data_IF_344649880643
#
_entry.id   IF_344649880643
#
_cell.length_a   1.000
_cell.length_b   1.000
_cell.length_c   1.000
_cell.angle_alpha   90.00
_cell.angle_beta   90.00
_cell.angle_gamma   90.00
#
_symmetry.space_group_name_H-M   'P 1'
#
loop_
_entity.id
_entity.type
_entity.pdbx_description
1 polymer ?
#
# COMPACT_ATOMS: atom_id res chain seq x y z
N UNK A 1 -20.43 -91.17 -3.25
CA UNK A 1 -20.33 -90.05 -3.94
C UNK A 1 -20.90 -88.99 -2.83
N UNK A 2 -20.69 -89.33 -1.52
CA UNK A 2 -21.42 -87.78 -0.59
C UNK A 2 -20.11 -87.08 0.08
N UNK A 3 -18.77 -88.15 0.16
CA UNK A 3 -17.76 -86.89 1.22
C UNK A 3 -17.42 -86.23 -0.04
N UNK A 4 -16.89 -86.30 -1.24
CA UNK A 4 -16.14 -85.52 -2.19
C UNK A 4 -17.68 -83.99 -2.28
N UNK A 5 -18.78 -83.57 -2.08
CA UNK A 5 -19.78 -82.72 -2.11
C UNK A 5 -19.43 -82.31 -0.46
N UNK A 6 -19.12 -82.56 0.58
CA UNK A 6 -18.92 -81.85 1.84
C UNK A 6 -17.81 -81.18 1.47
N UNK A 7 -17.13 -82.05 1.05
CA UNK A 7 -15.35 -80.68 0.84
C UNK A 7 -15.49 -80.24 -0.18
N UNK A 8 -15.98 -80.04 -0.98
CA UNK A 8 -16.61 -78.95 -1.99
C UNK A 8 -17.22 -77.30 -1.61
N UNK A 9 -18.15 -77.72 -0.26
CA UNK A 9 -18.71 -76.66 -0.10
C UNK A 9 -18.54 -76.45 1.12
N UNK A 10 -17.21 -77.05 1.82
CA UNK A 10 -16.76 -76.36 2.61
C UNK A 10 -15.49 -75.53 2.07
N UNK A 11 -14.83 -76.30 0.99
CA UNK A 11 -13.50 -74.97 0.04
C UNK A 11 -14.79 -74.06 -0.32
N UNK A 12 -15.85 -73.99 -0.54
CA UNK A 12 -16.50 -72.83 -0.72
C UNK A 12 -16.78 -71.53 0.02
N UNK A 13 -17.34 -72.31 0.83
CA UNK A 13 -17.54 -71.60 2.09
C UNK A 13 -16.47 -70.54 3.03
N UNK A 14 -14.95 -71.43 2.72
CA UNK A 14 -13.73 -71.08 3.10
C UNK A 14 -13.46 -69.41 2.25
N UNK A 15 -13.60 -69.72 1.31
CA UNK A 15 -13.90 -69.03 0.06
C UNK A 15 -14.36 -67.72 0.31
N UNK A 16 -15.78 -68.11 0.54
CA UNK A 16 -17.00 -66.61 0.68
C UNK A 16 -16.80 -66.17 2.58
N UNK A 17 -15.99 -67.22 3.21
CA UNK A 17 -15.58 -66.36 4.34
C UNK A 17 -14.12 -65.36 3.95
N UNK A 18 -13.40 -65.63 3.35
CA UNK A 18 -11.77 -65.18 2.82
C UNK A 18 -12.21 -63.58 2.20
N UNK A 19 -13.62 -63.62 1.54
CA UNK A 19 -14.01 -62.40 0.73
C UNK A 19 -14.78 -61.52 1.63
N UNK A 20 -15.44 -62.12 2.39
CA UNK A 20 -16.07 -61.04 3.39
C UNK A 20 -15.18 -60.59 4.69
N UNK A 21 -14.11 -61.28 5.24
CA UNK A 21 -13.46 -60.80 5.57
C UNK A 21 -11.94 -60.16 4.79
N UNK A 22 -11.97 -59.88 3.94
CA UNK A 22 -11.00 -58.87 2.93
C UNK A 22 -11.79 -57.58 2.89
N UNK A 23 -13.26 -57.63 2.35
CA UNK A 23 -13.73 -56.66 2.14
C UNK A 23 -14.14 -55.64 3.86
N UNK A 24 -14.37 -56.37 4.80
CA UNK A 24 -14.16 -56.41 6.33
C UNK A 24 -12.69 -55.43 6.36
N UNK A 25 -11.38 -55.52 6.64
CA UNK A 25 -10.64 -55.01 5.97
C UNK A 25 -10.30 -54.16 5.28
N UNK A 26 -10.59 -54.47 4.07
CA UNK A 26 -10.66 -52.89 3.55
C UNK A 26 -11.67 -51.72 3.66
N UNK A 27 -12.67 -51.70 4.03
CA UNK A 27 -13.40 -50.87 4.18
C UNK A 27 -13.14 -50.44 5.86
N UNK A 28 -12.31 -50.99 6.73
CA UNK A 28 -12.12 -50.65 8.07
C UNK A 28 -10.33 -49.88 7.77
N UNK A 29 -10.19 -50.25 6.64
CA UNK A 29 -8.84 -49.37 5.67
C UNK A 29 -8.78 -47.66 5.44
N UNK A 30 -10.04 -48.14 4.85
CA UNK A 30 -10.77 -46.51 4.03
C UNK A 30 -11.01 -45.87 4.95
N UNK A 31 -11.72 -46.45 5.92
CA UNK A 31 -12.51 -45.79 7.41
C UNK A 31 -11.43 -44.93 8.10
N UNK A 32 -10.79 -45.94 8.22
CA UNK A 32 -9.37 -45.42 8.88
C UNK A 32 -8.22 -44.48 8.09
N UNK A 33 -8.21 -44.66 6.61
CA UNK A 33 -7.61 -43.35 6.08
C UNK A 33 -8.56 -41.98 5.93
N UNK A 34 -9.95 -42.08 5.72
CA UNK A 34 -10.91 -41.16 5.60
C UNK A 34 -10.62 -40.26 7.36
N UNK A 35 -10.72 -41.16 8.11
CA UNK A 35 -10.93 -40.30 9.58
C UNK A 35 -9.39 -40.09 9.71
N UNK A 36 -8.26 -40.52 9.24
CA UNK A 36 -7.22 -39.77 9.67
C UNK A 36 -6.79 -38.52 9.10
N UNK A 37 -7.40 -38.24 7.53
CA UNK A 37 -7.14 -37.14 6.09
C UNK A 37 -7.88 -35.83 6.97
N UNK A 38 -9.27 -36.66 7.51
CA UNK A 38 -10.28 -35.73 8.17
C UNK A 38 -9.65 -34.86 9.37
N UNK A 39 -9.10 -35.46 9.99
CA UNK A 39 -8.42 -35.14 11.56
C UNK A 39 -7.08 -34.57 10.93
N UNK A 40 -6.33 -34.83 9.75
CA UNK A 40 -5.30 -33.98 9.48
C UNK A 40 -5.74 -32.77 9.66
N UNK A 41 -6.95 -32.70 8.40
CA UNK A 41 -7.40 -31.55 7.88
C UNK A 41 -8.10 -30.15 8.41
N UNK A 42 -8.58 -30.58 9.81
CA UNK A 42 -9.09 -30.23 11.05
C UNK A 42 -7.91 -29.86 11.69
N UNK A 43 -6.98 -30.00 12.17
CA UNK A 43 -5.66 -29.53 12.55
C UNK A 43 -4.75 -28.53 11.54
N UNK A 44 -4.89 -28.69 10.61
CA UNK A 44 -4.33 -28.02 9.62
C UNK A 44 -4.96 -26.27 9.36
N UNK A 45 -6.44 -26.53 9.69
CA UNK A 45 -7.63 -25.88 9.77
C UNK A 45 -7.10 -24.73 11.33
N UNK A 46 -7.18 -25.57 12.15
CA UNK A 46 -7.30 -24.81 13.42
C UNK A 46 -5.43 -24.43 13.48
N UNK A 47 -4.56 -24.56 13.03
CA UNK A 47 -3.60 -24.21 13.10
C UNK A 47 -3.00 -22.74 12.27
N UNK A 48 -3.58 -22.79 11.39
CA UNK A 48 -4.05 -21.63 10.57
C UNK A 48 -4.83 -20.53 11.33
N UNK A 49 -6.13 -20.96 12.01
CA UNK A 49 -6.36 -20.25 12.61
C UNK A 49 -5.44 -19.38 13.72
N UNK A 50 -4.80 -20.22 14.65
CA UNK A 50 -3.70 -19.64 15.94
C UNK A 50 -2.56 -19.08 14.90
N UNK A 51 -2.58 -19.15 13.71
CA UNK A 51 -1.32 -18.81 13.48
C UNK A 51 -1.46 -17.12 12.78
N UNK A 52 -2.60 -17.15 12.87
CA UNK A 52 -3.74 -15.77 12.24
C UNK A 52 -4.07 -15.18 13.62
N UNK A 53 -4.28 -15.19 14.38
CA UNK A 53 -4.44 -15.04 15.75
C UNK A 53 -2.86 -14.48 16.57
N UNK A 54 -2.02 -15.35 16.57
CA UNK A 54 -0.65 -14.61 16.60
C UNK A 54 -0.40 -13.65 15.97
N UNK A 55 -0.47 -13.59 13.93
CA UNK A 55 0.26 -12.52 13.80
C UNK A 55 -0.76 -11.24 14.32
N UNK A 56 -1.87 -11.18 14.43
CA UNK A 56 -3.03 -10.18 14.67
C UNK A 56 -2.23 -9.77 16.57
N UNK A 57 -2.14 -10.73 17.20
CA UNK A 57 -1.09 -10.35 18.44
C UNK A 57 0.09 -9.97 18.50
N UNK A 58 0.45 -10.22 17.28
CA UNK A 58 2.27 -9.36 17.24
C UNK A 58 2.04 -8.08 16.86
N UNK A 59 1.41 -8.05 15.59
CA UNK A 59 0.86 -6.93 15.22
C UNK A 59 0.26 -5.44 16.17
N UNK A 60 -0.14 -6.27 17.22
CA UNK A 60 -0.69 -5.01 18.19
C UNK A 60 0.39 -4.84 19.24
N UNK A 61 1.11 -6.07 19.61
CA UNK A 61 2.46 -5.93 20.62
C UNK A 61 3.48 -4.59 19.62
N UNK A 62 3.75 -4.95 18.52
CA UNK A 62 4.66 -4.56 17.73
C UNK A 62 4.15 -2.96 17.85
N UNK A 63 3.13 -2.44 17.79
CA UNK A 63 2.50 -0.92 17.50
C UNK A 63 2.55 -0.42 19.03
N UNK A 64 2.27 -1.09 20.21
CA UNK A 64 3.15 -0.71 21.46
C UNK A 64 4.90 -0.43 21.78
N UNK A 65 5.35 -1.52 21.37
CA UNK A 65 6.88 -1.12 21.66
C UNK A 65 7.39 -0.13 20.62
N UNK A 66 8.77 0.52 21.25
CA UNK A 66 9.08 1.99 20.47
C UNK A 66 9.99 1.04 19.88
N UNK A 67 10.30 1.87 18.38
CA UNK A 67 10.33 1.12 17.34
C UNK A 67 12.44 0.88 17.36
N UNK A 68 12.55 1.07 18.11
CA UNK A 68 14.17 1.34 18.24
C UNK A 68 14.32 -0.41 19.21
N UNK A 69 13.17 -0.79 20.35
CA UNK A 69 12.72 -2.19 20.91
C UNK A 69 12.83 -3.41 19.14
N UNK A 70 11.86 -2.88 18.49
CA UNK A 70 10.98 -4.04 17.71
C UNK A 70 12.68 -4.22 17.31
N UNK A 71 13.37 -3.48 16.83
CA UNK A 71 14.60 -3.37 15.51
C UNK A 71 15.27 -4.20 16.16
N UNK A 72 15.48 -3.64 17.56
CA UNK A 72 16.60 -4.80 18.19
C UNK A 72 16.03 -6.00 18.38
N UNK A 73 14.71 -6.91 18.20
CA UNK A 73 14.36 -7.84 18.18
C UNK A 73 14.51 -8.64 16.23
N UNK A 74 13.91 -7.84 15.67
CA UNK A 74 13.87 -7.56 13.84
C UNK A 74 14.52 -6.79 13.48
N UNK A 75 15.81 -6.93 13.31
CA UNK A 75 16.58 -5.70 12.41
C UNK A 75 16.23 -5.61 11.25
N UNK A 76 15.76 -6.72 10.35
CA UNK A 76 14.72 -6.45 9.10
C UNK A 76 13.52 -5.92 8.72
N UNK A 77 12.96 -5.77 10.35
CA UNK A 77 11.25 -5.10 10.30
C UNK A 77 11.30 -4.41 8.86
N UNK A 78 10.83 -4.74 7.83
CA UNK A 78 10.01 -3.80 6.91
C UNK A 78 8.95 -2.47 6.85
N UNK A 79 9.04 -2.19 8.12
CA UNK A 79 7.71 -0.98 8.82
C UNK A 79 6.44 -1.69 8.42
N UNK A 80 6.33 -2.79 8.31
CA UNK A 80 4.67 -3.68 8.31
C UNK A 80 3.63 -3.01 7.36
N UNK A 81 2.54 -2.80 7.84
CA UNK A 81 1.33 -2.17 6.53
C UNK A 81 1.46 -0.99 6.23
N UNK A 82 2.23 -0.40 7.26
CA UNK A 82 1.89 0.93 6.70
C UNK A 82 3.00 1.36 5.95
N UNK A 83 4.02 1.43 6.17
CA UNK A 83 5.32 1.52 5.04
C UNK A 83 4.67 0.83 3.68
N UNK A 84 3.84 -0.33 3.47
CA UNK A 84 3.74 -1.00 2.27
C UNK A 84 2.10 0.20 2.01
N UNK A 85 1.53 0.72 2.24
CA UNK A 85 0.19 1.93 2.02
C UNK A 85 1.05 2.99 1.38
N UNK A 86 2.41 3.32 2.44
CA UNK A 86 2.76 4.96 1.74
C UNK A 86 3.47 4.48 0.09
N UNK A 87 3.95 3.38 0.44
CA UNK A 87 5.09 2.96 -1.56
C UNK A 87 4.03 2.40 -2.03
N UNK A 88 2.99 2.09 -1.89
CA UNK A 88 1.47 1.91 -2.72
C UNK A 88 1.02 2.98 -3.09
N UNK A 89 0.97 3.95 -2.25
CA UNK A 89 0.50 5.39 -2.57
C UNK A 89 1.74 5.76 -4.14
N UNK A 90 2.60 6.24 -3.65
CA UNK A 90 3.71 6.84 -4.40
C UNK A 90 3.22 5.80 -5.94
N UNK A 91 3.51 4.31 -5.67
CA UNK A 91 3.56 3.60 -6.80
C UNK A 91 1.96 4.06 -7.76
N UNK A 92 0.96 3.88 -7.33
CA UNK A 92 -0.15 4.34 -7.88
C UNK A 92 -0.57 5.84 -8.33
N UNK A 93 -0.03 7.06 -7.82
CA UNK A 93 0.04 8.07 -7.86
C UNK A 93 0.98 8.15 -8.92
N UNK A 94 2.22 7.44 -9.09
CA UNK A 94 3.59 7.58 -10.20
C UNK A 94 3.42 8.75 -11.05
N UNK A 95 2.09 8.87 -11.86
CA UNK A 95 1.94 10.12 -12.97
C UNK A 95 0.92 10.71 -12.77
N UNK A 96 0.61 11.04 -11.53
CA UNK A 96 -0.61 11.83 -10.71
C UNK A 96 -2.03 11.24 -10.65
N UNK A 97 -3.01 12.17 -10.86
CA UNK A 97 -4.16 11.48 -11.00
C UNK A 97 -5.33 12.44 -12.23
N UNK A 98 -6.10 11.41 -13.05
CA UNK A 98 -7.00 11.88 -14.31
C UNK A 98 -8.06 11.43 -14.04
N UNK A 99 -9.12 12.20 -13.61
CA UNK A 99 -10.88 11.40 -13.49
C UNK A 99 -11.15 11.18 -15.01
N UNK A 100 -11.16 11.67 -15.85
CA UNK A 100 -11.49 10.99 -17.38
C UNK A 100 -10.66 9.75 -17.15
N UNK A 101 -9.53 9.55 -16.63
CA UNK A 101 -9.25 7.82 -16.95
C UNK A 101 -10.30 6.71 -16.18
N UNK A 102 -11.40 6.45 -16.44
CA UNK A 102 -11.64 5.93 -15.35
C UNK A 102 -11.46 4.79 -14.78
N UNK A 103 -10.66 3.54 -15.34
CA UNK A 103 -9.93 2.38 -14.23
C UNK A 103 -8.86 2.93 -13.42
N UNK A 104 -8.38 3.81 -13.62
CA UNK A 104 -6.74 4.47 -13.06
C UNK A 104 -7.58 5.10 -12.04
N UNK A 105 -8.69 6.10 -11.95
CA UNK A 105 -9.16 6.94 -10.94
C UNK A 105 -10.06 6.39 -10.57
N UNK A 106 -10.83 5.11 -10.45
CA UNK A 106 -11.77 4.49 -9.99
C UNK A 106 -10.46 3.46 -8.61
N UNK A 107 -9.71 2.99 -9.70
CA UNK A 107 -8.26 2.25 -8.84
C UNK A 107 -7.55 3.23 -7.40
N UNK A 108 -7.66 4.32 -8.02
CA UNK A 108 -6.72 5.41 -6.54
C UNK A 108 -7.88 5.64 -5.65
N UNK A 109 -9.03 5.72 -6.18
CA UNK A 109 -9.83 6.11 -5.20
C UNK A 109 -10.23 4.95 -4.05
N UNK A 110 -10.66 3.81 -4.79
CA UNK A 110 -10.93 2.45 -3.66
C UNK A 110 -9.39 2.38 -3.26
N UNK A 111 -8.53 2.43 -3.47
CA UNK A 111 -6.97 2.45 -2.72
C UNK A 111 -7.52 3.27 -1.63
N UNK A 112 -7.32 4.67 -1.69
CA UNK A 112 -7.41 5.70 -0.83
C UNK A 112 -8.82 5.53 0.26
N UNK A 113 -9.73 4.75 -0.40
CA UNK A 113 -11.21 4.54 0.42
C UNK A 113 -10.81 3.57 1.63
N UNK A 114 -9.80 2.45 1.29
CA UNK A 114 -9.48 0.91 1.46
C UNK A 114 -8.69 1.90 3.03
N UNK A 115 -7.78 2.69 2.45
CA UNK A 115 -6.82 2.34 3.63
C UNK A 115 -6.93 4.36 4.78
N UNK A 116 -7.66 5.22 3.94
CA UNK A 116 -7.77 6.17 4.90
C UNK A 116 -9.27 6.58 5.65
N UNK A 117 -8.91 7.07 7.02
CA UNK A 117 -10.05 7.74 7.28
C UNK A 117 -11.03 8.80 7.17
N UNK A 118 -12.31 8.44 7.06
CA UNK A 118 -13.62 9.57 6.24
C UNK A 118 -13.01 10.65 6.05
N UNK A 119 -12.19 11.15 7.64
CA UNK A 119 -11.64 12.74 7.81
C UNK A 119 -10.50 13.15 7.44
N UNK A 120 -9.24 12.03 6.89
CA UNK A 120 -8.18 11.87 6.59
C UNK A 120 -7.91 13.23 6.39
N UNK A 121 -7.11 14.18 6.96
CA UNK A 121 -6.32 15.71 6.81
C UNK A 121 -5.26 15.58 5.33
N UNK A 122 -5.27 16.65 4.70
CA UNK A 122 -4.49 16.84 3.43
C UNK A 122 -3.72 18.36 3.37
N UNK A 123 -2.31 19.01 3.68
CA UNK A 123 -2.52 19.87 3.70
C UNK A 123 -3.45 20.84 4.15
N UNK A 124 -3.66 20.79 4.94
CA UNK A 124 -4.65 21.93 5.51
C UNK A 124 -6.49 21.76 4.61
N UNK A 125 -6.59 20.63 4.05
CA UNK A 125 -7.87 19.91 3.62
C UNK A 125 -8.37 18.92 4.22
N UNK A 126 -9.41 18.80 4.38
CA UNK A 126 -10.00 17.16 4.54
C UNK A 126 -10.69 16.46 3.45
N UNK A 127 -10.92 14.96 3.89
CA UNK A 127 -11.39 14.31 3.25
C UNK A 127 -9.95 13.30 1.71
N UNK A 128 -10.67 12.40 1.21
CA UNK A 128 -10.00 11.62 0.28
C UNK A 128 -10.14 12.60 -1.38
N UNK A 129 -11.53 13.71 -1.21
CA UNK A 129 -11.62 14.47 -2.39
C UNK A 129 -10.54 15.59 -2.39
N UNK A 130 -9.94 16.12 -1.09
CA UNK A 130 -8.96 17.12 -0.88
C UNK A 130 -7.58 16.63 -1.70
N UNK A 131 -7.45 15.29 -1.41
CA UNK A 131 -6.05 14.58 -2.01
C UNK A 131 -5.97 14.18 -3.54
N UNK A 132 -7.54 14.11 -4.19
CA UNK A 132 -8.01 13.75 -5.36
C UNK A 132 -7.36 14.48 -6.11
N UNK A 133 -8.02 15.93 -5.83
CA UNK A 133 -8.13 17.53 -6.18
C UNK A 133 -6.86 17.86 -6.30
N UNK A 134 -5.86 17.68 -4.80
CA UNK A 134 -4.26 18.33 -5.35
C UNK A 134 -3.58 17.70 -6.60
N UNK A 135 -3.72 16.28 -6.75
CA UNK A 135 -3.52 15.27 -7.20
C UNK A 135 -3.58 15.92 -8.77
N UNK A 136 -4.99 15.90 -8.93
CA UNK A 136 -5.54 16.45 -10.12
C UNK A 136 -5.17 17.93 -11.07
N UNK A 137 -5.50 18.47 -9.76
CA UNK A 137 -4.34 20.53 -10.22
C UNK A 137 -3.25 19.92 -10.48
N UNK A 138 -2.15 18.99 -9.95
CA UNK A 138 -0.69 19.30 -10.47
C UNK A 138 -1.08 18.53 -12.08
N UNK A 139 -1.89 17.79 -11.85
CA UNK A 139 -1.82 16.61 -13.34
C UNK A 139 -2.56 17.34 -14.69
N UNK A 140 -3.31 18.50 -14.34
CA UNK A 140 -3.65 19.27 -15.31
C UNK A 140 -2.78 20.64 -15.78
N UNK A 141 -2.05 21.06 -14.69
CA UNK A 141 -1.39 21.83 -14.76
C UNK A 141 0.30 21.78 -15.26
N UNK A 142 0.54 20.92 -14.93
CA UNK A 142 2.11 20.27 -15.72
C UNK A 142 1.83 19.74 -16.63
N UNK A 143 2.62 19.89 -17.62
CA UNK A 143 2.40 19.44 -19.28
C UNK A 143 2.70 17.74 -19.07
N UNK A 144 3.62 17.05 -17.91
CA UNK A 144 3.83 16.01 -17.70
C UNK A 144 4.16 16.09 -15.74
N UNK A 145 3.75 15.31 -15.41
CA UNK A 145 4.50 14.81 -13.74
C UNK A 145 4.85 13.58 -14.02
N UNK A 146 5.97 13.17 -13.22
CA UNK A 146 6.05 11.58 -12.17
C UNK A 146 6.42 12.14 -10.71
N UNK A 147 6.10 11.18 -10.42
CA UNK A 147 6.93 10.95 -9.07
C UNK A 147 7.57 9.00 -8.88
N UNK A 148 8.96 9.32 -8.31
CA UNK A 148 9.54 8.02 -7.34
C UNK A 148 9.80 8.07 -6.03
N UNK A 149 9.71 7.26 -5.25
CA UNK A 149 10.30 6.38 -3.77
C UNK A 149 11.71 6.65 -4.14
N UNK A 150 12.32 7.81 -3.13
CA UNK A 150 13.90 7.14 -3.15
C UNK A 150 13.90 6.60 -1.93
N UNK A 151 13.56 7.00 -0.54
CA UNK A 151 13.74 6.94 0.58
C UNK A 151 12.31 6.51 1.50
N UNK A 152 12.20 5.71 2.22
CA UNK A 152 11.47 5.62 3.04
C UNK A 152 11.01 5.12 4.30
N UNK A 153 11.01 5.32 5.69
CA UNK A 153 11.08 5.17 6.83
C UNK A 153 9.87 5.24 7.93
N UNK A 154 9.79 4.33 8.12
CA UNK A 154 9.09 4.58 9.59
C UNK A 154 9.10 5.50 11.35
N UNK A 155 8.81 6.11 11.50
CA UNK A 155 9.20 6.52 13.13
C UNK A 155 7.43 6.15 13.42
N UNK A 156 7.86 6.42 14.35
CA UNK A 156 6.50 5.83 15.79
C UNK A 156 6.52 6.90 16.30
N UNK A 157 5.55 7.20 16.73
CA UNK A 157 4.94 8.70 17.42
C UNK A 157 3.83 7.45 18.87
N UNK A 158 3.67 9.24 19.74
CA UNK A 158 2.52 8.30 20.89
C UNK A 158 1.34 7.53 20.02
N UNK A 159 1.14 8.76 18.76
CA UNK A 159 0.02 8.81 18.68
C UNK A 159 -0.38 8.30 17.23
N UNK A 160 0.42 7.24 17.12
CA UNK A 160 0.34 6.04 16.20
C UNK A 160 2.13 5.72 15.25
N UNK A 161 1.92 5.22 14.32
CA UNK A 161 2.95 5.08 13.11
C UNK A 161 2.61 6.02 12.45
N UNK A 162 4.02 6.94 12.13
CA UNK A 162 4.33 7.70 11.32
C UNK A 162 5.28 7.22 9.85
N UNK A 163 4.55 7.55 9.11
CA UNK A 163 5.88 7.00 7.90
C UNK A 163 6.75 8.45 7.29
N UNK A 164 7.76 8.36 7.42
CA UNK A 164 8.71 9.55 6.51
C UNK A 164 8.88 9.15 5.08
N UNK A 165 8.47 9.52 4.13
CA UNK A 165 9.57 9.55 2.85
C UNK A 165 9.90 10.67 2.12
N UNK A 166 11.03 10.21 1.24
CA UNK A 166 11.41 11.56 -0.08
C UNK A 166 11.09 10.74 -1.34
N UNK A 167 10.26 11.51 -1.88
CA UNK A 167 10.15 11.32 -3.15
C UNK A 167 10.76 12.32 -4.11
N UNK A 168 10.88 11.47 -5.38
CA UNK A 168 11.59 12.66 -6.33
C UNK A 168 10.49 12.77 -7.49
N UNK A 169 10.55 13.94 -7.47
CA UNK A 169 9.14 14.46 -8.19
C UNK A 169 10.17 15.25 -9.72
N UNK A 170 9.25 15.02 -10.89
CA UNK A 170 9.37 15.76 -12.19
C UNK A 170 8.58 16.27 -12.58
N UNK A 171 8.31 17.26 -12.96
CA UNK A 171 7.55 18.30 -13.72
C UNK A 171 7.91 18.80 -14.82
N UNK A 172 7.06 18.66 -15.39
CA UNK A 172 7.58 19.52 -16.77
C UNK A 172 6.87 20.97 -16.93
N UNK A 173 7.26 21.88 -16.92
CA UNK A 173 6.52 22.99 -16.37
C UNK A 173 5.81 23.59 -18.24
N UNK A 174 4.97 23.95 -17.79
CA UNK A 174 4.04 24.90 -18.91
C UNK A 174 3.75 26.22 -18.82
N UNK A 175 2.21 26.65 -20.09
CA UNK A 175 2.26 27.56 -19.39
C UNK A 175 1.06 27.89 -18.51
N UNK A 176 0.24 27.10 -18.47
CA UNK A 176 -0.58 26.10 -17.17
C UNK A 176 0.28 26.52 -15.88
N UNK A 177 1.36 26.04 -15.90
CA UNK A 177 1.83 26.35 -14.14
C UNK A 177 2.46 27.36 -14.06
N UNK A 178 3.06 27.79 -15.25
CA UNK A 178 3.35 29.57 -14.87
C UNK A 178 1.77 30.15 -13.91
N UNK A 179 0.88 30.06 -15.01
CA UNK A 179 0.01 30.73 -14.73
C UNK A 179 -0.75 30.44 -13.25
N UNK A 180 -0.73 28.89 -13.10
CA UNK A 180 -1.74 28.66 -11.75
C UNK A 180 -0.57 28.53 -10.47
N UNK A 181 0.47 28.07 -10.69
CA UNK A 181 1.82 27.63 -9.54
C UNK A 181 2.28 28.61 -9.58
N UNK A 182 2.96 29.64 -10.25
CA UNK A 182 4.05 30.09 -10.42
C UNK A 182 3.39 31.94 -11.11
N UNK A 183 2.07 32.39 -10.40
CA UNK A 183 1.29 33.24 -11.06
C UNK A 183 2.22 34.24 -10.99
N UNK A 184 3.20 34.57 -10.16
CA UNK A 184 3.94 36.17 -10.50
C UNK A 184 5.37 35.92 -10.88
N UNK A 185 5.25 34.93 -11.69
CA UNK A 185 6.89 34.23 -12.24
C UNK A 185 6.87 35.99 -13.26
N UNK A 186 8.39 36.47 -13.65
CA UNK A 186 8.29 37.87 -14.71
C UNK A 186 8.25 36.92 -15.57
N UNK A 187 8.10 37.81 -16.69
CA UNK A 187 7.99 37.60 -18.32
C UNK A 187 8.65 37.38 -18.75
N UNK A 188 9.96 37.55 -18.46
CA UNK A 188 11.32 37.63 -19.26
C UNK A 188 12.07 36.22 -18.34
N UNK A 189 11.70 35.96 -17.53
CA UNK A 189 12.06 34.62 -17.34
C UNK A 189 11.09 33.47 -17.62
N UNK A 190 9.59 33.67 -18.05
CA UNK A 190 8.93 32.64 -18.86
C UNK A 190 9.24 31.95 -19.80
N UNK A 191 10.19 32.19 -20.62
CA UNK A 191 10.67 31.45 -21.65
C UNK A 191 11.38 30.22 -21.21
N UNK A 192 11.94 30.85 -20.38
CA UNK A 192 13.19 29.88 -19.78
C UNK A 192 12.64 28.67 -19.07
N UNK A 193 11.85 28.99 -18.45
CA UNK A 193 10.82 27.66 -17.99
C UNK A 193 10.15 26.76 -18.62
N UNK A 194 9.44 27.71 -19.84
CA UNK A 194 8.52 26.71 -20.49
C UNK A 194 9.14 25.71 -21.05
N UNK A 195 8.30 24.39 -20.95
CA UNK A 195 9.17 23.07 -21.50
C UNK A 195 9.85 22.44 -20.39
N UNK A 196 10.55 22.93 -19.71
CA UNK A 196 11.75 22.28 -19.10
C UNK A 196 11.21 21.29 -17.73
N UNK A 197 11.74 20.48 -17.69
CA UNK A 197 11.61 19.36 -16.03
C UNK A 197 12.35 20.07 -15.36
N UNK A 198 11.42 20.21 -14.14
CA UNK A 198 12.18 20.72 -12.84
C UNK A 198 11.79 19.64 -12.05
N UNK A 199 13.08 19.38 -11.85
CA UNK A 199 13.72 17.91 -11.11
C UNK A 199 13.83 18.26 -9.50
N UNK A 200 12.81 17.79 -8.38
CA UNK A 200 13.16 18.39 -7.10
C UNK A 200 12.48 17.21 -6.19
N UNK A 201 13.01 16.87 -4.38
CA UNK A 201 12.58 16.47 -3.47
C UNK A 201 11.55 16.26 -3.17
N UNK A 202 10.37 16.05 -2.95
CA UNK A 202 9.49 16.11 -1.87
C UNK A 202 9.70 15.32 -0.62
N UNK A 203 9.04 15.82 0.85
CA UNK A 203 9.11 14.99 1.77
C UNK A 203 7.70 15.08 1.70
N UNK A 204 7.46 13.44 2.25
CA UNK A 204 6.01 13.46 2.50
C UNK A 204 5.61 12.85 4.13
N UNK A 205 4.68 12.79 4.63
CA UNK A 205 4.57 12.40 5.70
C UNK A 205 3.18 11.61 5.84
N UNK A 206 3.07 10.25 5.99
CA UNK A 206 1.82 9.63 6.35
C UNK A 206 1.03 9.24 7.56
N UNK A 207 0.60 9.54 8.50
CA UNK A 207 -0.17 9.61 9.88
C UNK A 207 -0.83 8.66 9.83
N UNK A 208 -0.95 7.37 10.79
CA UNK A 208 -1.75 6.87 11.09
C UNK A 208 -2.00 6.59 12.22
N UNK A 209 -3.38 5.91 12.70
CA UNK A 209 -3.98 5.74 13.60
C UNK A 209 -3.88 4.66 14.36
N UNK A 210 -4.13 4.29 15.39
CA UNK A 210 -3.79 2.97 16.05
C UNK A 210 -4.42 1.71 15.35
N UNK A 211 -5.46 1.99 14.05
CA UNK A 211 -6.06 0.67 13.47
C UNK A 211 -5.46 0.90 12.07
N UNK A 212 -4.16 1.47 12.03
CA UNK A 212 -3.21 1.60 10.52
C UNK A 212 -3.95 2.14 9.65
N UNK A 213 -4.92 2.96 10.20
CA UNK A 213 -5.90 4.08 8.67
C UNK A 213 -5.37 5.62 8.96
N UNK A 214 -4.95 5.86 7.40
CA UNK A 214 -4.38 7.09 6.95
C UNK A 214 -5.52 8.39 7.78
N UNK A 215 -4.83 9.03 8.51
CA UNK A 215 -5.45 10.28 9.53
C UNK A 215 -4.64 11.45 8.86
N UNK A 216 -3.73 11.39 8.51
CA UNK A 216 -3.24 12.83 7.55
C UNK A 216 -2.26 12.39 6.48
N UNK A 217 -2.08 13.23 6.12
CA UNK A 217 -1.34 13.08 4.57
C UNK A 217 -0.56 14.55 4.23
N UNK A 218 0.84 14.77 4.69
CA UNK A 218 1.43 16.03 4.38
C UNK A 218 2.48 16.36 3.52
N UNK A 219 3.07 16.72 2.70
CA UNK A 219 3.44 17.15 1.58
C UNK A 219 4.63 18.22 1.28
N UNK A 220 5.52 18.17 1.76
CA UNK A 220 6.45 19.61 1.19
C UNK A 220 7.54 19.06 0.51
N UNK A 221 7.65 20.50 -0.91
CA UNK A 221 8.56 20.18 -1.80
C UNK A 221 9.63 21.09 -2.01
N UNK A 222 10.93 20.58 -2.30
CA UNK A 222 12.22 21.30 -2.36
C UNK A 222 11.99 22.47 -3.66
N UNK A 223 11.18 23.07 -4.15
CA UNK A 223 10.94 24.10 -5.43
C UNK A 223 12.53 25.35 -5.57
N UNK A 224 13.39 25.24 -4.82
CA UNK A 224 14.67 25.84 -5.35
C UNK A 224 15.52 25.41 -5.04
N UNK A 225 15.62 23.99 -4.59
CA UNK A 225 16.85 23.41 -5.56
C UNK A 225 15.99 22.54 -6.64
N UNK A 226 14.82 22.43 -6.98
CA UNK A 226 14.32 22.17 -8.48
C UNK A 226 14.62 23.47 -9.50
N UNK A 227 14.58 24.29 -8.98
CA UNK A 227 14.90 25.73 -10.01
C UNK A 227 15.97 26.34 -10.52
N UNK A 228 16.95 26.28 -9.50
CA UNK A 228 18.41 26.67 -8.88
C UNK A 228 18.96 26.17 -10.32
N UNK A 229 19.17 24.59 -10.61
CA UNK A 229 19.37 24.28 -11.87
C UNK A 229 19.25 24.76 -13.38
N UNK A 230 17.86 25.39 -13.33
CA UNK A 230 16.92 25.29 -14.62
C UNK A 230 17.90 27.86 -15.30
N UNK A 231 17.51 27.86 -13.61
CA UNK A 231 17.12 29.32 -13.57
C UNK A 231 18.93 30.22 -13.62
N UNK A 232 19.66 29.13 -12.52
CA UNK A 232 21.50 29.49 -12.67
C UNK A 232 21.40 30.66 -12.18
N UNK A 233 20.14 31.19 -11.33
CA UNK A 233 20.35 32.55 -10.40
C UNK A 233 19.33 32.65 -9.36
N UNK A 234 19.61 32.71 -8.00
CA UNK A 234 18.86 32.82 -6.33
C UNK A 234 18.10 33.98 -6.90
N UNK A 235 17.96 34.94 -7.58
CA UNK A 235 17.20 36.35 -7.42
C UNK A 235 15.99 35.55 -8.64
N UNK A 236 16.37 35.12 -9.74
CA UNK A 236 15.34 34.63 -10.78
C UNK A 236 14.62 33.57 -9.89
N UNK A 237 15.18 32.64 -9.00
CA UNK A 237 14.41 31.81 -8.28
C UNK A 237 13.67 32.36 -7.60
N UNK A 238 14.26 33.60 -6.44
CA UNK A 238 13.04 33.99 -5.34
C UNK A 238 11.84 34.82 -6.31
N UNK A 239 12.55 35.73 -7.35
CA UNK A 239 11.00 36.33 -8.21
C UNK A 239 10.08 34.83 -8.86
N UNK A 240 9.97 34.04 -8.83
CA UNK A 240 9.78 32.65 -9.65
C UNK A 240 8.74 32.47 -8.36
N UNK A 241 9.55 31.91 -7.34
CA UNK A 241 8.88 31.65 -6.16
C UNK A 241 7.88 32.68 -5.19
N UNK A 242 7.99 33.97 -5.90
CA UNK A 242 7.09 35.24 -5.13
C UNK A 242 5.94 35.00 -5.23
N UNK A 243 4.96 34.17 -4.11
CA UNK A 243 3.75 34.45 -3.93
C UNK A 243 3.16 32.71 -4.98
N UNK A 244 4.18 31.38 -4.64
CA UNK A 244 3.50 30.98 -5.28
C UNK A 244 2.63 29.78 -5.22
N UNK A 245 1.50 29.30 -5.64
CA UNK A 245 1.00 28.44 -5.06
C UNK A 245 1.05 27.43 -5.16
N UNK A 246 1.88 26.83 -4.26
CA UNK A 246 1.79 25.11 -4.10
C UNK A 246 0.52 24.51 -3.84
N UNK A 247 -0.22 24.59 -2.74
CA UNK A 247 -1.64 24.28 -2.14
C UNK A 247 -3.10 24.73 -2.52
N UNK A 248 -4.01 24.01 -2.80
CA UNK A 248 -5.27 24.25 -3.55
C UNK A 248 -5.66 25.28 -2.29
N UNK A 249 -6.88 25.59 -2.82
CA UNK A 249 -7.57 26.95 -2.38
C UNK A 249 -8.20 26.44 -0.95
N UNK A 250 -8.10 25.38 -0.97
CA UNK A 250 -9.05 24.82 0.34
C UNK A 250 -8.37 24.58 1.16
N UNK A 251 -6.17 25.20 0.80
CA UNK A 251 -5.18 24.81 2.15
C UNK A 251 -5.03 26.04 2.75
N UNK A 252 -5.52 27.29 2.05
CA UNK A 252 -5.78 28.55 2.28
C UNK A 252 -6.52 29.32 3.51
N UNK A 253 -7.16 28.46 4.31
CA UNK A 253 -8.34 28.19 5.27
C UNK A 253 -7.67 28.27 7.03
N UNK A 254 -6.60 28.02 6.87
CA UNK A 254 -5.67 28.17 8.67
C UNK A 254 -4.59 29.14 8.90
#
# INVERSE_FOLDING_TARGET
MACTSREATQATDERIQRLVRSRTIQKASRDRKKKRYLATTATVETLRDEVALLQVRVASLVRRLPLTHVLCVQPNFDGGPTLKIARQYVTLFKHGYNDTKRKQSAKQLAFLTSVAAANVRYNGGIGIQSILGNWLRYTLTFSSMAIEMRDCAILKTDDGPLVKGVVKTYLKISRSSLSTIFPHCPDHLKPQLIGQVMTLYATMHWSFDETDRLIALDGDGDFVSGLLPILKDMEAVAAVLNMAAFYGPESAIL
#
